data_IF_786664283477
#
_entry.id   IF_786664283477
#
_cell.length_a   1.000
_cell.length_b   1.000
_cell.length_c   1.000
_cell.angle_alpha   90.00
_cell.angle_beta   90.00
_cell.angle_gamma   90.00
#
_symmetry.space_group_name_H-M   'P 1'
#
loop_
_entity.id
_entity.type
_entity.pdbx_description
1 polymer ?
#
# COMPACT_ATOMS: atom_id res chain seq x y z
N UNK A 1 -19.37 -1.15 -22.57
CA UNK A 1 -18.73 -2.22 -21.39
C UNK A 1 -19.09 -1.16 -20.31
N UNK A 2 -20.29 -1.64 -19.21
CA UNK A 2 -20.85 -0.44 -18.27
C UNK A 2 -20.39 -0.95 -17.06
N UNK A 3 -19.49 -0.29 -16.22
CA UNK A 3 -19.45 -0.37 -15.09
C UNK A 3 -20.79 0.12 -14.44
N UNK A 4 -21.19 -1.05 -13.63
CA UNK A 4 -22.13 -0.18 -12.24
C UNK A 4 -21.67 -0.06 -11.30
N UNK A 5 -21.89 1.46 -10.71
CA UNK A 5 -21.01 1.83 -9.15
C UNK A 5 -22.05 1.76 -8.36
N UNK A 6 -22.13 0.75 -7.34
CA UNK A 6 -22.55 0.41 -6.10
C UNK A 6 -22.53 1.16 -4.99
N UNK A 7 -21.28 1.36 -4.84
CA UNK A 7 -20.70 2.49 -4.04
C UNK A 7 -19.64 3.52 -4.27
N UNK A 8 -19.15 4.46 -4.35
CA UNK A 8 -18.14 5.49 -4.30
C UNK A 8 -17.82 6.38 -3.11
N UNK A 9 -16.81 6.75 -2.40
CA UNK A 9 -15.90 7.56 -1.53
C UNK A 9 -14.62 8.24 -1.69
N UNK A 10 -14.94 8.70 -1.15
CA UNK A 10 -12.90 9.62 -0.61
C UNK A 10 -12.15 9.15 0.04
N UNK A 11 -10.88 8.55 0.16
CA UNK A 11 -10.22 7.88 1.18
C UNK A 11 -9.58 9.22 1.32
N UNK A 12 -9.58 9.77 2.30
CA UNK A 12 -8.30 10.97 3.34
C UNK A 12 -6.97 10.32 3.54
N UNK A 13 -6.39 10.99 3.09
CA UNK A 13 -4.99 10.75 3.15
C UNK A 13 -3.77 11.40 2.58
N UNK A 14 -2.54 11.53 2.92
CA UNK A 14 -1.94 12.26 1.84
C UNK A 14 -2.08 12.69 0.76
N UNK A 15 -2.47 11.56 -0.18
CA UNK A 15 -3.63 12.05 -1.47
C UNK A 15 -4.85 11.59 -1.48
N UNK A 16 -5.48 12.87 -1.17
CA UNK A 16 -6.77 12.27 -1.62
C UNK A 16 -6.92 11.01 -2.86
N UNK A 17 -7.84 10.28 -2.49
CA UNK A 17 -7.96 8.78 -3.19
C UNK A 17 -9.91 8.02 -3.33
N UNK A 18 -10.07 8.46 -5.09
CA UNK A 18 -11.13 8.41 -5.03
C UNK A 18 -11.44 6.47 -5.52
N UNK A 19 -12.14 6.15 -4.67
CA UNK A 19 -12.86 4.38 -4.66
C UNK A 19 -13.83 4.29 -5.59
N UNK A 20 -13.98 3.67 -6.72
CA UNK A 20 -15.61 3.39 -6.89
C UNK A 20 -15.71 1.40 -6.71
N UNK A 21 -16.37 1.13 -5.99
CA UNK A 21 -16.93 0.22 -5.96
C UNK A 21 -17.97 -0.79 -6.96
N UNK A 22 -17.93 -1.61 -7.77
CA UNK A 22 -19.11 -1.69 -8.83
C UNK A 22 -18.77 -3.15 -9.56
N UNK A 23 -19.98 -3.61 -10.22
CA UNK A 23 -19.89 -4.78 -11.15
C UNK A 23 -19.49 -3.97 -12.54
N UNK A 24 -18.74 -4.92 -13.52
CA UNK A 24 -18.38 -5.32 -14.63
C UNK A 24 -19.19 -6.25 -14.77
N UNK A 25 -19.69 -6.31 -16.61
CA UNK A 25 -20.48 -7.34 -16.92
C UNK A 25 -19.55 -8.22 -17.54
N UNK A 26 -18.37 -8.38 -17.32
CA UNK A 26 -17.25 -9.12 -17.85
C UNK A 26 -16.44 -9.83 -16.89
N UNK A 27 -16.87 -9.44 -15.55
CA UNK A 27 -16.26 -9.95 -13.96
C UNK A 27 -17.28 -10.71 -13.26
N UNK A 28 -16.86 -12.25 -13.09
CA UNK A 28 -17.74 -12.49 -12.08
C UNK A 28 -17.88 -11.99 -10.55
N UNK A 29 -16.32 -11.20 -10.41
CA UNK A 29 -16.44 -10.60 -8.50
C UNK A 29 -16.63 -8.82 -8.54
N UNK A 30 -17.06 -8.46 -8.06
CA UNK A 30 -16.98 -6.92 -7.84
C UNK A 30 -15.81 -6.31 -7.96
N UNK A 31 -15.49 -5.08 -8.34
CA UNK A 31 -14.52 -4.61 -8.67
C UNK A 31 -13.81 -3.44 -7.54
N UNK A 32 -13.10 -3.31 -7.10
CA UNK A 32 -12.83 -1.90 -6.21
C UNK A 32 -11.56 -1.45 -7.02
N UNK A 33 -12.44 -0.20 -7.54
CA UNK A 33 -11.13 0.98 -8.17
C UNK A 33 -10.92 1.74 -7.49
N UNK A 34 -9.47 1.94 -7.75
CA UNK A 34 -8.92 3.21 -6.99
C UNK A 34 -8.15 4.08 -8.49
N UNK A 35 -8.74 5.49 -8.24
CA UNK A 35 -8.95 6.26 -9.11
C UNK A 35 -7.45 6.68 -8.14
N UNK A 36 -6.07 6.37 -8.57
CA UNK A 36 -4.76 7.16 -7.99
C UNK A 36 -4.42 7.88 -9.04
N UNK A 37 -3.75 9.35 -8.86
CA UNK A 37 -3.22 9.83 -9.77
C UNK A 37 -2.41 9.18 -10.92
N UNK A 38 -2.51 9.31 -12.00
CA UNK A 38 -2.03 8.60 -13.34
C UNK A 38 -1.10 9.94 -13.49
N UNK A 39 0.17 9.17 -13.90
CA UNK A 39 1.18 10.40 -14.16
C UNK A 39 1.81 9.55 -15.72
N UNK A 40 2.01 10.97 -16.72
CA UNK A 40 2.77 10.61 -18.48
C UNK A 40 3.73 9.72 -18.25
N UNK A 41 4.29 9.47 -19.24
CA UNK A 41 5.83 8.88 -19.32
C UNK A 41 7.08 9.85 -18.99
N UNK A 42 6.87 11.23 -19.14
CA UNK A 42 7.69 12.11 -19.02
C UNK A 42 7.87 12.34 -17.55
N UNK A 43 6.84 12.57 -16.52
CA UNK A 43 6.58 12.97 -15.55
C UNK A 43 7.37 11.26 -14.62
N UNK A 44 6.67 9.97 -15.33
CA UNK A 44 7.22 8.89 -14.38
C UNK A 44 9.06 8.79 -14.96
N UNK A 45 9.41 9.41 -15.91
CA UNK A 45 11.35 9.90 -15.95
C UNK A 45 11.47 10.26 -14.65
N UNK A 46 10.98 11.38 -14.98
CA UNK A 46 11.62 13.08 -14.20
C UNK A 46 11.37 12.01 -12.45
N UNK A 47 10.17 11.19 -11.99
CA UNK A 47 9.91 10.73 -10.87
C UNK A 47 11.28 9.45 -10.16
N UNK A 48 11.80 9.10 -11.86
CA UNK A 48 12.71 7.92 -11.44
C UNK A 48 14.14 8.60 -11.38
N UNK A 49 14.50 9.36 -12.28
CA UNK A 49 15.67 10.21 -11.64
C UNK A 49 15.70 10.78 -10.46
N UNK A 50 14.52 11.32 -10.22
CA UNK A 50 14.56 12.19 -8.72
C UNK A 50 14.88 11.49 -7.49
N UNK A 51 14.20 9.92 -8.04
CA UNK A 51 14.50 8.80 -6.77
C UNK A 51 15.67 8.14 -6.70
N UNK A 52 16.14 8.33 -7.84
CA UNK A 52 17.79 7.56 -8.16
C UNK A 52 19.05 9.22 -7.32
N UNK A 53 18.38 9.92 -7.67
CA UNK A 53 19.39 11.06 -6.94
C UNK A 53 18.98 11.26 -5.33
N UNK A 54 17.85 11.05 -4.72
CA UNK A 54 17.76 10.91 -3.29
C UNK A 54 18.57 9.75 -2.69
N UNK A 55 18.22 8.84 -3.39
CA UNK A 55 19.42 7.46 -2.62
C UNK A 55 20.58 7.76 -2.61
N UNK A 56 21.14 8.63 -3.40
CA UNK A 56 22.34 8.55 -3.59
C UNK A 56 23.33 9.81 -2.74
N UNK A 57 22.03 10.71 -2.15
CA UNK A 57 21.96 12.01 -1.29
C UNK A 57 21.77 11.75 0.05
N UNK A 58 21.04 10.71 0.61
CA UNK A 58 20.96 10.34 1.87
C UNK A 58 21.11 8.76 1.90
N UNK A 59 22.16 9.14 2.98
CA UNK A 59 23.13 7.82 3.68
C UNK A 59 22.26 7.35 4.40
N UNK A 60 21.93 6.18 4.37
CA UNK A 60 20.91 5.40 5.21
C UNK A 60 21.29 4.49 5.68
N UNK A 61 21.96 4.51 7.10
CA UNK A 61 22.33 3.04 8.09
C UNK A 61 21.82 2.33 8.17
N UNK A 62 21.63 1.14 8.11
CA UNK A 62 20.10 0.12 8.27
C UNK A 62 20.20 -0.22 9.59
N UNK A 63 21.25 -0.04 10.78
CA UNK A 63 20.62 -0.25 11.81
C UNK A 63 19.41 0.56 12.52
N UNK A 64 19.37 1.49 12.11
CA UNK A 64 18.12 2.53 12.54
C UNK A 64 17.25 2.51 11.82
N UNK A 65 16.61 1.72 11.02
CA UNK A 65 15.55 1.06 10.27
C UNK A 65 14.51 0.78 11.71
N UNK A 66 14.77 -0.54 12.65
CA UNK A 66 14.20 -0.67 13.22
C UNK A 66 13.51 0.34 14.37
N UNK A 67 13.71 1.92 14.50
CA UNK A 67 13.44 2.61 15.53
C UNK A 67 12.51 3.31 14.55
N UNK A 68 11.36 3.24 15.18
CA UNK A 68 9.87 3.81 14.62
C UNK A 68 9.88 5.58 14.25
N UNK A 69 10.44 6.37 15.32
CA UNK A 69 10.65 7.49 15.66
C UNK A 69 11.87 7.73 14.16
N UNK A 70 13.16 6.69 14.24
CA UNK A 70 14.02 7.18 12.99
C UNK A 70 13.11 6.99 11.79
N UNK A 71 12.56 6.03 11.79
CA UNK A 71 11.69 5.95 10.75
C UNK A 71 10.98 7.37 9.68
N UNK A 72 10.25 7.99 11.12
CA UNK A 72 9.12 8.87 10.92
C UNK A 72 10.02 9.75 10.43
N UNK A 73 11.01 10.25 10.86
CA UNK A 73 12.30 11.15 11.02
C UNK A 73 12.91 11.00 9.08
N UNK A 74 13.49 10.18 9.15
CA UNK A 74 13.36 9.51 7.53
C UNK A 74 12.15 9.64 6.83
N UNK A 75 11.29 9.61 6.80
CA UNK A 75 10.13 9.92 5.70
C UNK A 75 10.03 11.40 6.09
N UNK A 76 10.14 12.31 6.80
CA UNK A 76 9.85 13.57 6.71
C UNK A 76 11.23 14.31 5.74
N UNK A 77 12.14 13.70 6.13
CA UNK A 77 13.79 14.09 5.30
C UNK A 77 13.36 13.87 4.31
N UNK A 78 12.79 12.51 3.59
CA UNK A 78 12.66 12.31 2.23
C UNK A 78 11.87 13.45 1.57
N UNK A 79 10.65 13.13 2.51
CA UNK A 79 9.71 14.54 2.01
C UNK A 79 10.20 15.80 1.27
N UNK A 80 10.45 16.64 2.47
CA UNK A 80 11.42 17.77 2.39
C UNK A 80 12.32 18.04 0.94
N UNK A 81 13.00 17.10 1.03
CA UNK A 81 14.50 16.73 -0.27
C UNK A 81 13.28 16.97 -1.36
N UNK A 82 12.69 15.65 -1.85
CA UNK A 82 11.60 15.49 -2.69
C UNK A 82 11.06 16.89 -3.08
N UNK A 83 10.46 17.58 -2.18
CA UNK A 83 9.58 18.79 -2.57
C UNK A 83 10.52 19.92 -2.74
N UNK A 84 11.71 20.07 -2.24
CA UNK A 84 12.97 20.98 -2.50
C UNK A 84 13.26 20.42 -4.25
N UNK A 85 13.76 18.97 -4.45
CA UNK A 85 13.81 19.10 -5.59
C UNK A 85 12.79 19.10 -6.49
N UNK A 86 11.55 18.57 -6.43
CA UNK A 86 10.20 19.17 -7.43
C UNK A 86 10.12 20.38 -7.99
N UNK A 87 10.62 21.57 -6.81
CA UNK A 87 10.56 22.50 -7.01
C UNK A 87 11.26 23.17 -8.13
N UNK A 88 12.52 23.06 -8.24
CA UNK A 88 13.80 23.19 -9.44
C UNK A 88 13.16 22.65 -10.39
N UNK A 89 12.19 21.26 -10.21
CA UNK A 89 12.49 20.63 -11.80
C UNK A 89 10.79 20.99 -12.07
N UNK A 90 9.98 21.69 -11.58
CA UNK A 90 8.40 22.17 -11.59
C UNK A 90 8.33 23.60 -11.04
N UNK A 91 8.98 24.40 -11.41
CA UNK A 91 8.59 25.59 -10.67
C UNK A 91 7.15 26.21 -11.05
N UNK A 92 6.75 26.04 -12.29
CA UNK A 92 5.35 26.39 -12.47
C UNK A 92 4.32 25.90 -12.00
N UNK A 93 4.89 24.15 -11.30
CA UNK A 93 3.42 23.76 -10.42
C UNK A 93 2.98 24.07 -9.63
N UNK A 94 1.56 24.05 -9.46
CA UNK A 94 1.21 24.39 -7.45
C UNK A 94 1.85 23.27 -6.99
N UNK A 95 1.72 23.99 -5.57
CA UNK A 95 2.29 23.28 -4.09
C UNK A 95 2.03 21.99 -4.26
N UNK A 96 0.59 22.02 -4.35
CA UNK A 96 -0.28 20.42 -3.94
C UNK A 96 -0.09 19.79 -4.65
N UNK A 97 0.53 19.81 -6.01
CA UNK A 97 0.62 18.98 -6.80
C UNK A 97 2.26 18.50 -6.67
N UNK A 98 3.17 19.62 -6.19
CA UNK A 98 4.05 19.18 -5.39
C UNK A 98 4.65 17.89 -4.85
N UNK A 99 3.87 18.43 -3.74
CA UNK A 99 3.23 17.53 -2.23
C UNK A 99 3.29 16.31 -2.88
N UNK A 100 1.93 16.25 -3.43
CA UNK A 100 1.34 14.68 -4.05
C UNK A 100 2.61 14.18 -4.72
N UNK A 101 3.41 14.89 -5.71
CA UNK A 101 4.43 13.68 -6.11
C UNK A 101 5.59 13.47 -5.19
N UNK A 102 5.46 14.19 -4.15
CA UNK A 102 6.93 13.60 -3.36
C UNK A 102 6.25 12.37 -2.48
N UNK A 103 4.84 13.13 -2.17
CA UNK A 103 4.51 11.59 -1.41
C UNK A 103 4.20 10.27 -2.35
N UNK A 104 4.16 10.31 -3.61
CA UNK A 104 4.69 9.02 -4.25
C UNK A 104 5.77 8.67 -4.66
N UNK A 105 6.68 9.78 -4.88
CA UNK A 105 8.30 9.34 -4.23
C UNK A 105 8.49 8.30 -3.50
N UNK A 106 8.18 8.76 -2.25
CA UNK A 106 8.22 8.79 -0.66
C UNK A 106 7.23 7.15 -0.77
N UNK A 107 6.35 7.15 -1.24
CA UNK A 107 5.39 5.84 -1.05
C UNK A 107 6.23 4.20 -1.96
N UNK A 108 7.08 5.28 -2.88
CA UNK A 108 7.60 3.76 -3.60
C UNK A 108 9.25 3.76 -3.46
N UNK A 109 9.62 4.74 -2.33
CA UNK A 109 11.32 4.71 -1.68
C UNK A 109 11.13 3.66 -0.61
N UNK A 110 10.42 4.18 0.25
CA UNK A 110 10.40 3.67 1.41
C UNK A 110 9.07 3.27 2.52
N UNK A 111 7.80 3.04 1.23
CA UNK A 111 6.27 2.48 1.38
C UNK A 111 6.64 1.29 0.75
N UNK A 112 5.00 0.58 0.99
CA UNK A 112 4.63 -0.48 -0.19
C UNK A 112 4.34 0.20 -1.03
N UNK A 113 4.95 0.97 -1.72
CA UNK A 113 4.30 1.67 -3.08
C UNK A 113 2.71 1.66 -3.40
N UNK A 114 2.01 1.16 -4.24
CA UNK A 114 0.51 1.21 -4.62
C UNK A 114 -0.42 0.67 -3.18
N UNK A 115 0.36 0.00 -2.96
CA UNK A 115 -0.74 -0.87 -1.55
C UNK A 115 -0.79 -0.20 -0.42
N UNK A 116 0.19 1.37 -0.06
CA UNK A 116 -0.57 2.37 0.88
C UNK A 116 -1.43 3.50 0.60
N UNK A 117 -1.99 3.28 -0.62
CA UNK A 117 -3.39 3.69 -1.21
C UNK A 117 -4.63 2.50 -0.14
N UNK A 118 -4.50 1.05 -0.60
CA UNK A 118 -4.93 0.12 0.16
C UNK A 118 -5.16 0.46 1.12
N UNK A 119 -3.80 0.85 1.79
CA UNK A 119 -3.48 0.62 3.40
C UNK A 119 -3.99 1.85 4.33
N UNK A 120 -4.38 2.65 3.32
CA UNK A 120 -4.94 4.17 3.46
C UNK A 120 -6.80 3.69 4.39
N UNK A 121 -6.83 2.95 3.16
CA UNK A 121 -8.85 2.56 3.74
C UNK A 121 -9.31 1.79 4.59
N UNK A 122 -9.87 2.48 5.81
CA UNK A 122 -10.45 2.12 7.20
C UNK A 122 -11.61 0.99 6.55
N UNK A 123 -11.90 1.13 5.51
CA UNK A 123 -12.92 -0.07 5.11
C UNK A 123 -12.40 -1.46 4.72
N UNK A 124 -11.18 -1.42 4.42
CA UNK A 124 -10.57 -2.61 3.95
C UNK A 124 -10.25 -3.21 5.20
N UNK A 125 -10.01 -4.85 5.23
CA UNK A 125 -9.87 -5.51 6.48
C UNK A 125 -8.60 -6.45 6.18
N UNK A 126 -8.72 -6.75 4.80
CA UNK A 126 -7.46 -7.55 4.65
C UNK A 126 -7.36 -7.35 2.97
N UNK A 127 -5.91 -7.48 2.62
CA UNK A 127 -5.02 -6.77 1.47
C UNK A 127 -4.08 -8.06 0.93
N UNK A 128 -4.46 -8.71 -0.48
CA UNK A 128 -3.84 -10.04 -0.98
C UNK A 128 -3.33 -9.76 -2.13
N UNK A 129 -1.55 -9.85 -2.43
CA UNK A 129 -0.93 -9.46 -3.64
C UNK A 129 -0.69 -11.22 -3.39
N UNK A 130 -0.94 -11.84 -4.50
CA UNK A 130 -0.54 -13.37 -4.96
C UNK A 130 0.74 -13.54 -5.93
N UNK A 131 0.74 -12.65 -6.85
CA UNK A 131 1.74 -12.28 -7.83
C UNK A 131 1.76 -11.55 -8.56
N UNK A 132 2.41 -11.03 -9.28
CA UNK A 132 2.96 -9.95 -10.11
C UNK A 132 1.91 -9.83 -11.43
N UNK A 133 1.32 -10.99 -11.60
CA UNK A 133 0.74 -11.26 -13.04
C UNK A 133 -0.92 -11.10 -12.84
N UNK A 134 -1.17 -11.27 -11.32
CA UNK A 134 -2.54 -11.03 -10.75
C UNK A 134 -2.84 -9.44 -9.96
N UNK A 135 -3.90 -8.72 -10.32
CA UNK A 135 -4.32 -7.88 -9.74
C UNK A 135 -4.17 -7.80 -7.95
N UNK A 136 -4.32 -7.14 -7.03
CA UNK A 136 -4.28 -7.23 -5.74
C UNK A 136 -5.70 -7.11 -5.41
N UNK A 137 -5.96 -8.42 -4.37
CA UNK A 137 -6.95 -8.54 -3.72
C UNK A 137 -7.82 -7.84 -2.33
N UNK A 138 -8.59 -7.20 -1.98
CA UNK A 138 -9.27 -6.74 -1.00
C UNK A 138 -10.50 -7.25 -0.22
N UNK A 139 -10.41 -7.46 0.61
CA UNK A 139 -11.39 -7.65 2.03
C UNK A 139 -11.87 -6.63 2.39
N UNK A 140 -13.36 -6.23 2.19
CA UNK A 140 -13.78 -4.47 2.54
C UNK A 140 -14.77 -5.00 3.11
N UNK A 141 -15.11 -4.78 4.45
CA UNK A 141 -16.21 -4.55 5.21
C UNK A 141 -17.98 -5.20 5.08
N UNK A 142 -18.43 -4.31 4.05
CA UNK A 142 -19.29 -4.26 3.76
C UNK A 142 -19.88 -5.12 2.22
N UNK A 143 -19.02 -5.32 1.61
CA UNK A 143 -19.12 -5.90 0.04
C UNK A 143 -17.99 -6.99 0.08
N UNK A 144 -17.13 -7.43 0.90
CA UNK A 144 -16.93 -8.78 1.15
C UNK A 144 -15.40 -9.12 0.15
N UNK A 145 -15.10 -9.86 -0.31
CA UNK A 145 -13.82 -9.85 -1.38
C UNK A 145 -13.98 -8.96 -2.70
N UNK A 146 -12.87 -8.53 -3.22
CA UNK A 146 -12.96 -7.26 -4.55
C UNK A 146 -12.09 -7.68 -5.64
N UNK A 147 -11.69 -7.47 -6.17
CA UNK A 147 -10.75 -7.77 -6.97
C UNK A 147 -10.31 -6.07 -7.14
N UNK A 148 -9.17 -5.82 -7.31
CA UNK A 148 -8.92 -4.11 -7.62
C UNK A 148 -8.33 -4.30 -9.15
N UNK A 149 -7.43 -2.99 -9.57
CA UNK A 149 -7.23 -2.31 -11.00
C UNK A 149 -5.87 -2.25 -10.23
N UNK A 150 -5.13 -2.93 -9.11
CA UNK A 150 -4.04 -2.27 -8.58
C UNK A 150 -3.03 -4.01 -9.06
N UNK A 151 -2.20 -3.51 -9.22
CA UNK A 151 -0.99 -4.62 -9.77
C UNK A 151 0.70 -4.14 -9.50
N UNK A 152 0.95 -5.27 -8.92
CA UNK A 152 2.54 -4.86 -8.80
C UNK A 152 3.12 -5.81 -9.39
N UNK A 153 4.25 -4.67 -10.51
CA UNK A 153 5.13 -5.58 -11.88
C UNK A 153 6.40 -4.76 -10.94
N UNK A 154 7.72 -5.63 -11.49
CA UNK A 154 7.93 -7.22 -11.59
C UNK A 154 7.41 -7.72 -10.41
N UNK A 155 7.64 -9.41 -10.25
CA UNK A 155 7.90 -9.82 -9.25
C UNK A 155 8.90 -10.00 -7.71
N UNK A 156 10.38 -9.35 -8.22
CA UNK A 156 10.98 -8.76 -7.50
C UNK A 156 10.40 -7.36 -6.57
N UNK A 157 9.56 -6.50 -7.32
CA UNK A 157 8.78 -5.83 -6.58
C UNK A 157 7.62 -5.85 -4.93
N UNK A 158 7.47 -7.29 -5.02
CA UNK A 158 6.58 -7.99 -4.70
C UNK A 158 7.97 -8.56 -3.23
N UNK A 159 9.27 -8.75 -3.50
CA UNK A 159 10.15 -9.45 -2.63
C UNK A 159 10.63 -8.36 -2.27
N UNK A 160 10.58 -6.88 -2.58
CA UNK A 160 10.61 -5.49 -2.20
C UNK A 160 9.88 -5.36 -0.96
N UNK A 161 9.27 -5.09 -1.53
CA UNK A 161 7.63 -4.93 -0.24
C UNK A 161 7.89 -6.22 0.76
N UNK A 162 7.57 -7.27 0.56
CA UNK A 162 8.66 -8.28 1.61
C UNK A 162 9.47 -8.24 2.69
N UNK A 163 10.26 -7.80 2.21
CA UNK A 163 11.65 -7.17 2.55
C UNK A 163 11.50 -5.84 3.59
N UNK A 164 10.81 -4.90 2.77
CA UNK A 164 10.67 -3.59 3.63
C UNK A 164 10.06 -3.98 5.09
N UNK A 165 8.68 -4.99 4.67
CA UNK A 165 7.87 -5.34 6.14
C UNK A 165 8.53 -6.21 6.97
N UNK A 166 9.60 -6.84 6.57
CA UNK A 166 10.32 -7.67 7.35
C UNK A 166 11.27 -6.88 8.16
N UNK A 167 12.13 -5.63 7.13
CA UNK A 167 12.77 -4.81 8.29
C UNK A 167 12.04 -4.30 9.27
N UNK A 168 10.84 -3.80 9.35
CA UNK A 168 10.39 -2.71 9.78
C UNK A 168 10.50 -3.73 11.65
N UNK A 169 10.15 -4.88 11.15
CA UNK A 169 9.96 -6.12 12.75
C UNK A 169 11.39 -6.78 12.95
N UNK A 170 12.52 -6.19 12.12
CA UNK A 170 13.77 -6.72 12.51
C UNK A 170 13.85 -8.49 12.36
N UNK A 171 13.46 -8.54 10.89
CA UNK A 171 13.41 -9.75 10.48
C UNK A 171 14.29 -9.49 9.19
N UNK A 172 14.37 -11.11 8.20
CA UNK A 172 14.65 -10.62 7.12
C UNK A 172 14.62 -11.61 6.23
N UNK A 173 13.96 -11.90 5.37
CA UNK A 173 13.27 -12.55 4.33
C UNK A 173 14.62 -13.25 2.80
N UNK A 174 14.90 -14.22 3.41
CA UNK A 174 15.75 -14.59 1.90
C UNK A 174 15.31 -15.64 1.20
N UNK A 175 15.62 -16.11 0.13
CA UNK A 175 15.62 -17.51 -0.27
C UNK A 175 15.52 -18.50 0.47
N UNK A 176 17.01 -18.60 1.11
CA UNK A 176 16.65 -19.70 2.82
C UNK A 176 15.55 -19.85 3.65
N UNK A 177 15.14 -18.16 3.89
CA UNK A 177 13.85 -18.16 4.61
C UNK A 177 13.02 -17.60 3.68
N UNK A 178 12.29 -17.86 2.95
CA UNK A 178 11.00 -17.09 2.23
C UNK A 178 9.83 -17.26 3.08
N UNK A 179 9.66 -17.46 3.93
CA UNK A 179 8.21 -17.16 5.00
C UNK A 179 8.64 -15.88 5.77
N UNK A 180 7.89 -15.14 6.00
CA UNK A 180 7.75 -14.41 6.73
C UNK A 180 6.17 -14.20 7.61
N UNK A 181 5.71 -14.02 8.84
CA UNK A 181 4.84 -13.88 9.51
C UNK A 181 5.40 -12.64 10.73
N UNK A 182 4.83 -11.45 10.38
CA UNK A 182 5.07 -10.29 11.28
C UNK A 182 4.02 -9.22 11.62
N UNK A 183 4.20 -8.66 13.09
CA UNK A 183 2.99 -7.97 13.55
C UNK A 183 3.49 -6.47 13.25
N UNK A 184 2.63 -5.90 12.85
CA UNK A 184 3.50 -4.30 12.45
C UNK A 184 2.83 -3.42 13.82
N UNK A 185 3.96 -2.26 13.97
CA UNK A 185 3.74 -1.45 15.04
C UNK A 185 2.61 -0.95 14.77
N UNK A 186 1.68 -0.84 13.58
CA UNK A 186 0.17 -0.26 13.55
C UNK A 186 -0.46 -1.71 14.00
N UNK A 187 -0.26 -2.49 14.91
CA UNK A 187 -1.26 -3.81 15.03
C UNK A 187 -1.62 -4.84 13.95
N UNK A 188 -1.13 -4.69 12.83
CA UNK A 188 -1.57 -4.97 11.48
C UNK A 188 -0.61 -6.37 11.58
N UNK A 189 -1.19 -7.44 11.12
CA UNK A 189 -0.48 -8.94 10.88
C UNK A 189 -0.17 -8.59 9.63
N UNK A 190 1.29 -9.22 8.97
CA UNK A 190 1.70 -9.48 7.78
C UNK A 190 2.17 -11.08 7.25
N UNK A 191 1.75 -11.38 6.90
CA UNK A 191 2.61 -12.56 5.96
C UNK A 191 3.03 -12.63 4.94
N UNK A 192 4.05 -13.22 4.22
CA UNK A 192 4.43 -13.15 2.75
C UNK A 192 5.08 -14.92 3.14
N UNK A 193 4.95 -15.25 1.18
CA UNK A 193 5.76 -16.46 1.19
C UNK A 193 6.31 -16.14 -0.58
N UNK A 194 7.55 -16.28 -0.43
CA UNK A 194 8.53 -15.94 -1.47
C UNK A 194 8.92 -17.21 -2.07
N UNK A 195 9.13 -16.93 -3.80
CA UNK A 195 10.05 -17.60 -4.44
C UNK A 195 11.53 -18.42 -3.25
N UNK A 196 11.67 -19.83 -3.28
CA UNK A 196 11.01 -21.29 -4.14
C UNK A 196 10.03 -21.28 -3.76
N UNK A 197 8.90 -21.28 -2.33
CA UNK A 197 8.10 -21.72 -2.14
C UNK A 197 7.00 -21.27 -2.36
N UNK A 198 6.68 -20.24 -3.19
CA UNK A 198 5.86 -19.96 -3.85
C UNK A 198 5.87 -20.06 -4.91
N UNK A 199 5.73 -21.17 -5.82
CA UNK A 199 5.88 -21.41 -6.95
C UNK A 199 5.35 -20.57 -8.04
N UNK A 200 4.14 -19.83 -7.94
CA UNK A 200 3.10 -19.77 -9.07
C UNK A 200 3.53 -17.51 -8.66
N UNK A 201 3.90 -17.24 -7.87
CA UNK A 201 4.31 -15.78 -7.51
C UNK A 201 4.64 -15.46 -6.46
N UNK A 202 5.25 -14.41 -5.82
CA UNK A 202 5.60 -13.79 -4.91
C UNK A 202 3.87 -13.66 -3.98
N UNK A 203 4.17 -13.70 -2.59
CA UNK A 203 2.77 -13.35 -2.15
C UNK A 203 2.43 -12.82 -0.89
N UNK A 204 2.30 -11.52 -0.17
CA UNK A 204 2.18 -10.57 0.60
C UNK A 204 0.41 -10.51 1.49
N UNK A 205 0.12 -11.05 2.07
CA UNK A 205 -1.36 -10.77 2.92
C UNK A 205 -1.00 -10.28 3.73
N UNK A 206 -1.65 -8.72 3.92
CA UNK A 206 -1.57 -7.85 5.11
C UNK A 206 -3.22 -7.80 5.95
N UNK A 207 -3.40 -8.65 7.08
CA UNK A 207 -4.81 -8.28 7.72
C UNK A 207 -4.54 -7.23 8.59
N UNK A 208 -5.35 -6.36 8.42
CA UNK A 208 -5.46 -5.32 9.56
C UNK A 208 -6.20 -5.46 10.75
N UNK A 209 -5.32 -4.77 11.60
CA UNK A 209 -6.18 -4.81 13.19
C UNK A 209 -7.21 -3.64 13.04
N UNK A 210 -8.30 -4.19 13.52
CA UNK A 210 -9.85 -3.22 14.31
C UNK A 210 -9.38 -2.54 14.86
N UNK A 211 -9.46 -1.36 14.58
CA UNK A 211 -8.73 0.32 15.64
C UNK A 211 -10.25 0.07 16.09
N UNK A 212 -11.49 -0.70 15.84
CA UNK A 212 -12.79 -0.28 16.95
C UNK A 212 -13.11 -1.82 17.01
N UNK A 213 -12.62 -1.89 18.81
CA UNK A 213 -13.02 -3.57 18.87
C UNK A 213 -14.17 -3.71 19.05
N UNK A 214 -14.69 -4.68 19.00
CA UNK A 214 -16.27 -5.24 18.72
C UNK A 214 -16.79 -4.92 20.28
N UNK A 215 -17.79 -4.47 20.58
CA UNK A 215 -18.49 -4.29 21.69
C UNK A 215 -19.69 -5.62 21.83
N UNK A 216 -20.13 -5.89 23.26
CA UNK A 216 -20.94 -6.51 23.60
C UNK A 216 -22.21 -5.93 22.33
N UNK A 217 -22.62 -5.33 22.43
CA UNK A 217 -24.00 -4.31 21.51
C UNK A 217 -23.82 -4.99 19.78
N UNK A 218 -22.38 -4.74 19.73
CA UNK A 218 -22.09 -4.84 18.11
C UNK A 218 -22.31 -6.31 17.96
N UNK A 219 -22.03 -7.43 18.93
CA UNK A 219 -22.35 -9.10 18.60
C UNK A 219 -23.98 -9.19 18.82
N UNK A 220 -24.60 -8.30 19.83
CA UNK A 220 -26.36 -8.16 19.73
C UNK A 220 -26.77 -7.99 18.21
N UNK A 221 -26.46 -6.62 17.53
CA UNK A 221 -26.80 -6.27 16.05
C UNK A 221 -26.62 -6.97 15.42
N UNK A 222 -25.38 -7.89 15.29
CA UNK A 222 -24.92 -8.31 14.35
C UNK A 222 -25.79 -9.67 14.27
N UNK A 223 -26.48 -10.31 15.35
CA UNK A 223 -27.17 -11.61 15.59
C UNK A 223 -26.25 -12.33 15.58
N UNK A 224 -24.56 -12.54 16.23
CA UNK A 224 -23.95 -13.27 16.70
C UNK A 224 -23.83 -13.69 18.30
N UNK A 225 -24.78 -12.94 18.64
CA UNK A 225 -24.99 -13.45 20.28
C UNK A 225 -26.80 -12.43 20.54
N UNK A 226 -27.17 -13.52 21.35
CA UNK A 226 -28.75 -13.24 22.03
C UNK A 226 -28.54 -12.03 22.96
N UNK A 227 -29.45 -10.98 23.23
CA UNK A 227 -29.59 -10.19 24.54
C UNK A 227 -30.03 -10.73 25.32
N UNK A 228 -30.76 -12.44 25.01
CA UNK A 228 -31.45 -12.75 26.25
C UNK A 228 -29.77 -13.34 27.79
#
# INVERSE_FOLDING_TARGET
MTFNTLDAYTVESDIPIRIEIGKDDTEFVKIYRVHAPEFGLGTRAMLNDLKSKIVTEINISSEKMLDAKFVTELKRAFKEKAVGMLSRELPESPQDVRDQLATVILNEMVGLGPIEFLLADGNLEEIVVNAASEPVWVYHKKHGWLKTNVYIHPEAEIQNYASIIARRVGKQVTVLNPLLDAHLVTGDRANASLFPISSRGNTITIRRFRRDPWTVTDFINSGTASAA
#
